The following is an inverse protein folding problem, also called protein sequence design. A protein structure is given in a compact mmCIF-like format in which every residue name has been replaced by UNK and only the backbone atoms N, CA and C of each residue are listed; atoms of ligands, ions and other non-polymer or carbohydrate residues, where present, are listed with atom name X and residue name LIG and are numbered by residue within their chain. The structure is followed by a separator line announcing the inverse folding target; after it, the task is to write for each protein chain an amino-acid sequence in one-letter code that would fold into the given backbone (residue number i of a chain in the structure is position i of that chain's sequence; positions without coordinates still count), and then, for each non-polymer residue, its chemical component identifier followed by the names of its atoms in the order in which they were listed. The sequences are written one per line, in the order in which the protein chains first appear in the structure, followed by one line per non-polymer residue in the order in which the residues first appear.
data_IF_203713191370
#
_entry.id   IF_203713191370
#
_cell.length_a   1.000
_cell.length_b   1.000
_cell.length_c   1.000
_cell.angle_alpha   90.00
_cell.angle_beta   90.00
_cell.angle_gamma   90.00
#
_symmetry.space_group_name_H-M   'P 1'
#
loop_
_entity.id
_entity.type
_entity.pdbx_description
1 polymer ?
#
# COMPACT_ATOMS: atom_id res chain seq x y z
N UNK A 1 -15.26 16.15 13.10
CA UNK A 1 -14.74 16.05 11.58
C UNK A 1 -14.61 14.63 11.39
N UNK A 2 -15.12 13.98 10.79
CA UNK A 2 -15.34 12.57 10.59
C UNK A 2 -14.24 12.09 9.28
N UNK A 3 -12.95 11.97 9.74
CA UNK A 3 -12.38 11.41 8.45
C UNK A 3 -12.92 9.82 7.86
N UNK A 4 -13.27 10.19 6.64
CA UNK A 4 -13.74 9.00 6.00
C UNK A 4 -12.35 8.78 5.04
N UNK A 5 -11.50 7.43 5.84
CA UNK A 5 -10.60 6.46 5.34
C UNK A 5 -11.17 5.48 4.47
N UNK A 6 -11.25 6.05 3.19
CA UNK A 6 -11.49 5.05 1.82
C UNK A 6 -10.83 4.02 1.70
N UNK A 7 -10.65 2.90 2.62
CA UNK A 7 -9.79 2.19 2.49
C UNK A 7 -9.59 1.54 0.97
N UNK A 8 -8.36 1.14 0.63
CA UNK A 8 -7.66 0.96 -0.53
C UNK A 8 -7.96 -0.51 -0.27
N UNK A 9 -9.14 -1.21 -0.45
CA UNK A 9 -9.05 -2.92 -0.41
C UNK A 9 -8.51 -3.68 -1.24
N UNK A 10 -8.47 -3.35 -2.88
CA UNK A 10 -7.57 -3.70 -3.45
C UNK A 10 -6.32 -4.01 -3.21
N UNK A 11 -5.80 -3.16 -2.69
CA UNK A 11 -3.68 -3.30 -2.26
C UNK A 11 -4.00 -4.68 -1.27
N UNK A 12 -4.74 -4.69 0.01
CA UNK A 12 -4.56 -5.85 0.58
C UNK A 12 -4.32 -7.52 0.77
N UNK A 13 -3.18 -7.62 0.94
CA UNK A 13 -2.76 -9.31 0.63
C UNK A 13 -2.41 -8.60 -0.70
N UNK A 14 -1.28 -7.62 -1.75
CA UNK A 14 -0.96 -7.83 -2.43
C UNK A 14 0.85 -7.83 -2.08
N UNK A 15 1.56 -8.23 -2.81
CA UNK A 15 3.32 -8.06 -2.82
C UNK A 15 3.24 -6.45 -3.07
N UNK A 16 4.52 -6.18 -2.68
CA UNK A 16 4.84 -4.75 -3.07
C UNK A 16 6.18 -4.97 -2.81
N UNK A 17 6.96 -3.94 -3.49
CA UNK A 17 8.39 -3.52 -2.97
C UNK A 17 8.61 -1.86 -2.87
N UNK A 18 8.94 -1.95 -1.79
CA UNK A 18 9.66 -0.27 -1.31
C UNK A 18 10.28 -0.14 -1.93
N UNK A 19 10.74 1.87 -1.71
CA UNK A 19 11.60 2.10 -2.51
C UNK A 19 12.85 1.96 -1.95
N UNK A 20 12.81 1.45 -0.38
CA UNK A 20 14.45 1.13 0.17
C UNK A 20 14.83 -0.63 0.04
N UNK A 21 14.11 -1.11 -1.16
CA UNK A 21 14.73 -2.44 -1.34
C UNK A 21 13.16 -3.64 -0.43
N UNK A 22 12.98 -3.24 0.65
CA UNK A 22 11.98 -4.50 1.25
C UNK A 22 10.59 -4.87 0.66
N UNK A 23 10.71 -6.12 0.25
CA UNK A 23 9.49 -6.66 -0.42
C UNK A 23 8.53 -6.76 0.95
N UNK A 24 7.18 -7.05 1.01
CA UNK A 24 6.27 -7.59 1.41
C UNK A 24 5.21 -7.77 1.27
N UNK A 25 4.25 -8.15 2.06
CA UNK A 25 2.58 -7.98 2.02
C UNK A 25 1.87 -6.85 2.30
N UNK A 26 0.88 -6.56 1.50
CA UNK A 26 0.41 -5.49 2.33
C UNK A 26 -0.94 -5.75 3.16
N UNK A 27 -0.82 -5.32 4.57
CA UNK A 27 -1.56 -5.87 5.62
C UNK A 27 -3.23 -4.65 5.70
N UNK A 28 -2.78 -3.84 5.61
CA UNK A 28 -4.07 -2.88 5.51
C UNK A 28 -3.31 -1.01 4.44
N UNK A 29 -4.15 -0.74 3.90
CA UNK A 29 -4.09 0.19 3.29
C UNK A 29 -5.22 1.30 3.22
N UNK A 30 -4.56 2.27 3.49
CA UNK A 30 -5.86 3.29 4.21
C UNK A 30 -5.56 4.67 3.16
N UNK A 31 -6.94 5.14 2.54
CA UNK A 31 -6.81 6.47 1.95
C UNK A 31 -7.61 7.53 2.58
N UNK A 32 -6.96 8.52 2.84
CA UNK A 32 -7.70 9.90 3.27
C UNK A 32 -7.43 11.11 2.65
N UNK A 33 -8.20 12.51 3.09
CA UNK A 33 -8.00 13.48 1.94
C UNK A 33 -6.59 14.02 2.58
N UNK A 34 -6.34 13.60 3.62
CA UNK A 34 -4.56 14.05 3.90
C UNK A 34 -3.35 13.35 4.09
N UNK A 35 -3.40 12.11 3.62
CA UNK A 35 -2.75 11.18 3.42
C UNK A 35 -3.02 9.62 3.06
N UNK A 36 -2.24 9.12 2.42
CA UNK A 36 -2.43 7.71 1.97
C UNK A 36 -1.04 6.75 2.53
N UNK A 37 -1.84 5.70 3.96
CA UNK A 37 -1.06 5.14 4.54
C UNK A 37 -0.73 3.97 3.99
N UNK A 38 -0.04 3.08 3.58
CA UNK A 38 -0.06 1.50 3.30
C UNK A 38 0.91 0.67 4.96
N UNK A 39 0.02 -0.39 5.28
CA UNK A 39 0.92 -0.84 6.11
C UNK A 39 1.47 -2.55 5.22
N UNK A 40 3.04 -2.53 5.62
CA UNK A 40 3.31 -3.74 4.76
C UNK A 40 4.16 -4.85 6.04
N UNK A 41 3.18 -6.06 5.85
CA UNK A 41 4.51 -6.86 6.20
C UNK A 41 6.24 -7.93 5.62
N UNK A 42 6.84 -7.16 5.98
CA UNK A 42 8.22 -7.29 5.49
C UNK A 42 7.97 -8.87 5.43
N UNK A 43 8.47 -8.98 4.28
CA UNK A 43 9.23 -10.88 4.33
C UNK A 43 10.04 -11.32 5.13
N UNK A 44 10.87 -10.06 5.98
CA UNK A 44 11.68 -10.22 6.98
C UNK A 44 10.71 -10.56 8.82
N UNK A 45 9.75 -10.10 8.71
CA UNK A 45 8.55 -10.60 9.48
C UNK A 45 8.00 -8.89 9.91
N UNK A 46 8.92 -7.99 9.70
CA UNK A 46 8.39 -6.30 9.97
C UNK A 46 7.12 -6.14 9.44
N UNK A 47 6.97 -4.82 10.66
CA UNK A 47 6.01 -4.17 10.43
C UNK A 47 6.34 -2.93 9.95
N UNK A 48 5.68 -2.38 8.67
CA UNK A 48 6.29 -1.05 8.13
C UNK A 48 4.77 -0.21 7.77
N UNK A 49 4.86 0.82 8.09
CA UNK A 49 3.76 1.96 7.77
C UNK A 49 4.20 3.06 6.86
N UNK A 50 3.99 2.77 5.33
CA UNK A 50 4.63 4.10 4.80
C UNK A 50 4.14 4.65 3.40
N UNK A 51 3.85 5.90 3.24
CA UNK A 51 3.21 6.37 2.35
C UNK A 51 3.00 5.34 0.87
N UNK A 52 1.77 5.54 -0.39
CA UNK A 52 1.91 5.03 -1.35
C UNK A 52 3.35 5.16 -2.35
N UNK A 53 3.41 6.81 -2.08
CA UNK A 53 4.76 7.16 -2.62
C UNK A 53 5.85 6.83 -2.33
N UNK A 54 6.22 5.54 -1.40
CA UNK A 54 7.30 5.00 -0.80
C UNK A 54 7.44 3.65 -1.42
N UNK A 55 6.19 2.83 -2.48
CA UNK A 55 6.45 1.91 -2.94
C UNK A 55 6.44 1.79 -4.37
N UNK A 56 7.87 1.51 -4.80
CA UNK A 56 8.47 1.24 -5.90
C UNK A 56 7.70 0.45 -6.85
N UNK A 57 7.09 -0.65 -6.23
CA UNK A 57 6.90 -1.55 -7.34
C UNK A 57 5.07 -2.43 -6.58
N UNK A 58 4.03 -2.50 -7.44
CA UNK A 58 3.34 -3.51 -6.61
C UNK A 58 3.01 -5.22 -7.78
N UNK A 59 3.86 -6.07 -6.87
CA UNK A 59 3.68 -7.05 -7.39
C UNK A 59 2.52 -8.04 -7.65
N UNK A 60 1.87 -8.45 -8.68
CA UNK A 60 0.91 -9.23 -8.94
C UNK A 60 -0.48 -8.44 -9.12
N UNK A 61 -1.31 -8.39 -9.83
CA UNK A 61 -2.97 -8.17 -9.96
C UNK A 61 -2.87 -6.87 -11.58
N UNK A 62 -3.86 -6.87 -12.02
CA UNK A 62 -4.54 -6.22 -13.19
C UNK A 62 -4.52 -4.73 -12.49
N UNK A 63 -4.07 -4.01 -13.33
CA UNK A 63 -3.88 -2.50 -13.14
C UNK A 63 -5.06 -2.09 -12.21
N UNK A 64 -5.09 -1.85 -11.66
CA UNK A 64 -6.32 -0.84 -11.18
C UNK A 64 -7.07 0.21 -11.98
N UNK A 65 -8.00 0.79 -12.20
CA UNK A 65 -8.50 2.04 -13.04
C UNK A 65 -7.84 3.28 -12.93
N UNK A 66 -7.20 3.40 -11.76
CA UNK A 66 -6.31 4.96 -11.30
C UNK A 66 -5.37 4.66 -11.80
N UNK A 67 -4.55 3.49 -12.67
CA UNK A 67 -3.03 3.53 -12.49
C UNK A 67 -3.25 3.53 -14.29
N UNK A 68 -4.18 4.28 -15.06
CA UNK A 68 -4.25 4.18 -16.10
C UNK A 68 -4.92 5.81 -16.71
N UNK A 69 -3.46 6.33 -16.93
CA UNK A 69 -3.49 7.62 -17.10
C UNK A 69 -2.48 8.68 -17.48
#
# INVERSE_FOLDING_TARGET
MSVEASAMPAWIGRIVIMCNGVAGRVVLAARSRRAEIVTVLGMDGTLLSCGVDDIACVVGGAPGPSFAT
#
